data_IF_461638213743
#
_entry.id   IF_461638213743
#
_cell.length_a   1.000
_cell.length_b   1.000
_cell.length_c   1.000
_cell.angle_alpha   90.00
_cell.angle_beta   90.00
_cell.angle_gamma   90.00
#
_symmetry.space_group_name_H-M   'P 1'
#
loop_
_entity.id
_entity.type
_entity.pdbx_description
1 polymer ?
#
# COMPACT_ATOMS: atom_id res chain seq x y z
N UNK A 1 -6.82 -0.48 15.88
CA UNK A 1 -8.18 -0.68 17.05
C UNK A 1 -9.17 0.60 16.64
N UNK A 2 -8.89 1.26 14.99
CA UNK A 2 -9.91 2.53 15.04
C UNK A 2 -10.99 2.18 14.02
N UNK A 3 -12.23 2.56 14.01
CA UNK A 3 -12.71 2.23 13.11
C UNK A 3 -12.68 2.80 11.35
N UNK A 4 -12.84 2.39 10.01
CA UNK A 4 -12.45 2.72 9.47
C UNK A 4 -12.92 4.09 9.12
N UNK A 5 -12.31 4.98 8.29
CA UNK A 5 -12.78 6.25 7.75
C UNK A 5 -14.38 6.15 7.04
N UNK A 6 -15.17 6.80 7.08
CA UNK A 6 -16.60 6.58 5.99
C UNK A 6 -16.16 7.36 4.97
N UNK A 7 -16.64 6.78 4.01
CA UNK A 7 -16.45 7.20 2.58
C UNK A 7 -16.71 8.72 2.52
N UNK A 8 -17.52 9.64 2.83
CA UNK A 8 -18.26 10.68 2.77
C UNK A 8 -17.20 11.48 3.59
N UNK A 9 -16.46 10.99 4.39
CA UNK A 9 -15.33 11.84 5.34
C UNK A 9 -13.89 12.04 4.42
N UNK A 10 -13.59 10.69 4.06
CA UNK A 10 -12.63 10.39 3.55
C UNK A 10 -12.37 11.52 1.94
N UNK A 11 -13.94 11.83 1.36
CA UNK A 11 -13.71 12.02 0.17
C UNK A 11 -13.60 13.84 0.54
N UNK A 12 -14.16 14.59 1.52
CA UNK A 12 -14.56 16.00 2.28
C UNK A 12 -12.89 15.94 2.71
N UNK A 13 -12.26 15.42 3.31
CA UNK A 13 -10.64 15.27 3.52
C UNK A 13 -10.03 15.53 2.96
N UNK A 14 -9.72 15.08 1.58
CA UNK A 14 -9.13 15.14 0.02
C UNK A 14 -9.57 16.55 -0.37
N UNK A 15 -10.80 16.85 -0.42
CA UNK A 15 -11.71 17.57 -1.03
C UNK A 15 -10.50 19.24 -0.56
N UNK A 16 -10.48 19.04 1.09
CA UNK A 16 -10.11 20.26 2.00
C UNK A 16 -8.44 19.79 2.25
N UNK A 17 -8.10 19.02 2.00
CA UNK A 17 -6.46 19.05 1.76
C UNK A 17 -5.97 19.30 0.58
N UNK A 18 -6.68 19.51 -1.25
CA UNK A 18 -6.25 19.98 -1.95
C UNK A 18 -6.54 21.19 -2.19
N UNK A 19 -7.30 22.24 -1.68
CA UNK A 19 -7.68 23.30 -1.32
C UNK A 19 -6.54 23.83 -0.75
N UNK A 20 -6.67 23.55 0.39
CA UNK A 20 -5.56 23.78 1.39
C UNK A 20 -3.87 23.94 0.22
N UNK A 21 -3.38 22.98 -0.11
CA UNK A 21 -2.58 22.34 -0.66
C UNK A 21 -2.56 23.83 -2.17
N UNK A 22 -3.37 24.25 -2.40
CA UNK A 22 -3.89 24.75 -3.34
C UNK A 22 -3.45 26.47 -3.12
N UNK A 23 -3.46 26.72 -1.79
CA UNK A 23 -3.47 27.70 -1.17
C UNK A 23 -4.83 28.43 -0.83
N UNK A 24 -5.53 28.06 -1.00
CA UNK A 24 -7.51 28.13 -0.72
C UNK A 24 -7.74 28.68 0.09
N UNK A 25 -8.91 29.44 0.44
CA UNK A 25 -9.48 29.44 1.82
C UNK A 25 -10.59 28.39 1.69
N UNK A 26 -11.27 27.51 2.78
CA UNK A 26 -12.05 26.43 2.22
C UNK A 26 -12.89 26.28 3.57
N UNK A 27 -14.05 25.91 3.11
CA UNK A 27 -15.02 25.18 4.45
C UNK A 27 -14.64 24.29 4.68
N UNK A 28 -14.77 23.63 5.78
CA UNK A 28 -14.75 22.34 6.85
C UNK A 28 -15.63 22.54 8.12
N UNK A 29 -16.32 21.10 7.48
CA UNK A 29 -16.76 20.64 8.91
C UNK A 29 -16.16 19.70 9.69
N UNK A 30 -15.88 20.36 11.03
CA UNK A 30 -15.40 19.11 12.39
C UNK A 30 -16.12 19.58 13.35
N UNK A 31 -16.82 18.29 13.82
CA UNK A 31 -17.63 17.90 14.87
C UNK A 31 -19.19 18.54 15.26
N UNK A 32 -19.72 18.98 13.62
CA UNK A 32 -20.83 19.58 12.73
C UNK A 32 -20.77 21.08 13.27
N UNK A 33 -19.61 21.74 13.75
CA UNK A 33 -19.12 23.18 13.49
C UNK A 33 -18.65 23.18 11.92
N UNK A 34 -19.08 24.54 11.19
CA UNK A 34 -18.79 24.25 9.93
C UNK A 34 -17.90 25.82 9.99
N UNK A 35 -16.54 25.87 9.42
CA UNK A 35 -16.01 26.96 9.86
C UNK A 35 -14.65 27.39 8.21
N UNK A 36 -14.31 28.23 8.16
CA UNK A 36 -13.68 28.72 7.01
C UNK A 36 -12.29 28.52 7.15
N UNK A 37 -11.10 27.59 6.62
CA UNK A 37 -9.99 27.24 7.20
C UNK A 37 -9.08 27.61 5.79
N UNK A 38 -7.85 28.30 5.76
CA UNK A 38 -6.47 28.40 5.40
C UNK A 38 -5.06 28.42 5.88
N UNK A 39 -4.10 28.27 4.88
CA UNK A 39 -2.66 28.82 5.54
C UNK A 39 -2.56 29.90 5.70
N UNK A 40 -2.49 30.30 7.02
CA UNK A 40 -1.83 31.87 7.51
C UNK A 40 -0.93 32.62 6.49
N UNK A 41 0.49 31.93 6.84
CA UNK A 41 2.04 32.54 6.45
C UNK A 41 1.88 32.21 4.76
N UNK A 42 1.05 32.38 4.40
CA UNK A 42 1.94 32.29 2.70
C UNK A 42 2.86 33.04 2.08
N UNK A 43 2.70 34.00 2.32
CA UNK A 43 3.74 35.24 1.91
C UNK A 43 4.70 35.49 2.32
N UNK A 44 4.61 34.70 3.42
CA UNK A 44 6.15 34.81 4.45
C UNK A 44 7.37 33.26 4.16
N UNK A 45 6.51 32.65 3.38
CA UNK A 45 7.22 31.46 2.16
C UNK A 45 7.11 30.04 2.63
N UNK A 46 6.72 30.13 3.99
CA UNK A 46 6.56 28.86 5.04
C UNK A 46 5.70 27.76 4.38
N UNK A 47 5.11 28.09 3.29
CA UNK A 47 4.50 27.64 2.64
C UNK A 47 3.98 27.42 1.00
N UNK A 48 4.43 26.08 0.28
CA UNK A 48 4.85 26.84 -1.13
C UNK A 48 3.52 26.47 -2.20
N UNK A 49 2.80 27.34 -2.40
CA UNK A 49 1.56 27.06 -3.22
C UNK A 49 1.32 27.16 -4.54
N UNK A 50 2.37 27.80 -4.58
CA UNK A 50 2.82 27.84 -6.67
C UNK A 50 3.44 26.90 -7.04
N UNK A 51 3.68 25.77 -6.14
CA UNK A 51 4.24 24.50 -6.72
C UNK A 51 3.56 23.57 -5.54
N UNK A 52 2.01 23.23 -6.47
CA UNK A 52 1.42 22.58 -5.22
C UNK A 52 1.70 20.84 -4.91
N UNK A 53 1.76 20.19 -3.59
CA UNK A 53 2.59 19.10 -3.63
C UNK A 53 1.52 17.77 -4.24
N UNK A 54 1.64 17.47 -5.14
CA UNK A 54 1.06 16.00 -5.65
C UNK A 54 0.17 15.05 -4.60
N UNK A 55 -0.95 15.25 -4.88
CA UNK A 55 -1.64 13.89 -3.46
C UNK A 55 -2.12 13.00 -4.17
N UNK A 56 -1.54 11.52 -4.01
CA UNK A 56 -1.53 10.66 -3.91
C UNK A 56 -2.34 9.73 -3.13
N UNK A 57 -3.50 8.57 -3.19
CA UNK A 57 -4.40 8.34 -2.77
C UNK A 57 -4.26 6.61 -2.65
N UNK A 58 -3.88 6.46 -1.59
CA UNK A 58 -4.13 4.79 -1.41
C UNK A 58 -5.21 4.24 -1.63
N UNK A 59 -5.90 3.24 -2.49
CA UNK A 59 -6.89 3.92 -2.98
C UNK A 59 -7.48 1.99 -3.60
N UNK A 60 -7.99 1.72 -3.02
CA UNK A 60 -8.51 0.32 -4.37
C UNK A 60 -10.30 -0.14 -4.20
N UNK A 61 -10.68 0.39 -3.32
CA UNK A 61 -12.31 0.62 -3.37
C UNK A 61 -12.92 1.27 -4.47
N UNK A 62 -14.62 1.06 -5.15
CA UNK A 62 -14.93 1.70 -6.15
C UNK A 62 -14.86 3.28 -5.56
N UNK A 63 -15.78 3.40 -4.30
CA UNK A 63 -15.85 4.49 -4.08
C UNK A 63 -14.39 5.78 -3.68
N UNK A 64 -13.16 4.56 -3.20
CA UNK A 64 -12.02 5.75 -2.86
C UNK A 64 -11.82 5.91 -4.20
N UNK A 65 -11.49 4.93 -4.85
CA UNK A 65 -10.98 5.44 -6.64
C UNK A 65 -11.70 6.50 -6.94
N UNK A 66 -13.02 6.76 -6.89
CA UNK A 66 -13.52 8.10 -7.20
C UNK A 66 -13.23 9.39 -6.61
N UNK A 67 -13.08 8.89 -5.41
CA UNK A 67 -12.41 10.29 -4.51
C UNK A 67 -11.31 10.55 -5.01
N UNK A 68 -10.13 9.81 -5.42
CA UNK A 68 -9.10 9.73 -6.36
C UNK A 68 -9.03 10.69 -7.08
N UNK A 69 -10.04 10.33 -8.46
CA UNK A 69 -10.20 10.85 -9.88
C UNK A 69 -10.52 12.30 -9.10
N UNK A 70 -11.48 12.61 -8.27
CA UNK A 70 -12.03 14.15 -7.69
C UNK A 70 -10.86 14.83 -7.50
N UNK A 71 -10.07 14.12 -6.38
CA UNK A 71 -9.04 15.11 -5.72
C UNK A 71 -7.55 15.24 -5.48
N UNK A 72 -7.34 13.55 -6.27
CA UNK A 72 -5.88 12.75 -6.21
C UNK A 72 -5.52 13.52 -7.27
N UNK A 73 -3.88 13.59 -7.32
CA UNK A 73 -3.09 13.27 -8.76
C UNK A 73 -2.00 12.21 -9.13
N UNK A 74 -2.24 11.35 -8.22
CA UNK A 74 -1.70 9.70 -8.36
C UNK A 74 -2.79 8.60 -7.38
N UNK A 75 -2.25 7.54 -7.69
CA UNK A 75 -3.03 6.44 -6.99
C UNK A 75 -1.82 5.63 -6.51
N UNK A 76 -1.88 5.46 -5.35
CA UNK A 76 -1.34 3.86 -4.45
C UNK A 76 -1.93 2.80 -4.66
N UNK A 77 -1.68 2.14 -5.18
CA UNK A 77 -2.00 0.50 -5.30
C UNK A 77 -1.19 -0.88 -4.68
N UNK A 78 -1.57 -1.79 -4.38
CA UNK A 78 -0.90 -3.28 -4.26
C UNK A 78 -0.15 -3.67 -5.36
N UNK A 79 1.00 -3.91 -5.24
CA UNK A 79 1.44 -4.61 -6.58
C UNK A 79 0.81 -5.88 -7.37
N UNK A 80 0.19 -6.48 -6.57
CA UNK A 80 -0.64 -7.93 -7.64
C UNK A 80 -1.62 -7.82 -7.99
N UNK A 81 -1.40 -6.33 -8.57
CA UNK A 81 -2.47 -6.10 -9.65
C UNK A 81 -2.81 -6.63 -11.02
N UNK A 82 -3.48 -7.10 -11.54
CA UNK A 82 -3.45 -7.68 -12.71
C UNK A 82 -4.10 -6.14 -13.71
N UNK A 83 -3.73 -6.59 -14.72
CA UNK A 83 -3.94 -5.29 -16.18
C UNK A 83 -5.51 -5.48 -15.80
N UNK A 84 -6.43 -6.05 -15.88
CA UNK A 84 -7.62 -5.77 -16.05
C UNK A 84 -8.37 -4.78 -14.73
N UNK A 85 -7.83 -5.59 -13.39
CA UNK A 85 -7.97 -4.21 -11.91
C UNK A 85 -7.82 -3.16 -12.47
N UNK A 86 -6.16 -3.00 -12.77
CA UNK A 86 -5.29 -1.73 -13.03
C UNK A 86 -6.55 -0.79 -14.23
N UNK A 87 -7.15 -1.42 -15.08
CA UNK A 87 -7.96 -0.78 -16.48
C UNK A 87 -9.26 -0.06 -15.70
N UNK A 88 -10.08 -1.23 -14.89
CA UNK A 88 -10.97 -1.05 -14.07
C UNK A 88 -11.11 0.33 -13.15
N UNK A 89 -9.90 0.00 -12.34
CA UNK A 89 -9.29 1.48 -11.30
C UNK A 89 -9.27 2.27 -12.11
N UNK A 90 -8.58 2.48 -13.33
CA UNK A 90 -8.51 4.02 -14.05
C UNK A 90 -9.64 4.46 -14.43
N UNK A 91 -11.04 3.39 -14.89
CA UNK A 91 -11.83 3.76 -15.33
C UNK A 91 -13.40 4.63 -14.04
N UNK A 92 -12.95 4.00 -13.07
CA UNK A 92 -13.30 4.66 -11.44
C UNK A 92 -13.07 5.82 -11.30
N UNK A 93 -11.53 5.99 -11.45
CA UNK A 93 -10.57 7.33 -11.30
C UNK A 93 -11.14 8.39 -12.14
N UNK A 94 -11.65 7.46 -13.70
CA UNK A 94 -12.21 9.25 -14.56
C UNK A 94 -13.51 9.27 -14.29
N UNK A 95 -14.55 8.27 -13.85
CA UNK A 95 -16.02 8.78 -13.24
C UNK A 95 -15.65 9.61 -12.07
N UNK A 96 -15.25 9.19 -11.03
CA UNK A 96 -14.99 10.68 -9.77
C UNK A 96 -14.51 11.70 -10.46
N UNK A 97 -13.51 12.03 -11.41
CA UNK A 97 -13.04 13.28 -11.27
C UNK A 97 -14.65 13.87 -13.07
N UNK A 98 -14.90 13.40 -13.37
CA UNK A 98 -15.95 13.62 -14.45
C UNK A 98 -16.65 14.50 -13.32
N UNK A 99 -17.45 13.49 -12.13
CA UNK A 99 -18.39 14.02 -11.57
C UNK A 99 -17.65 15.86 -10.68
N UNK A 100 -16.62 16.58 -10.81
CA UNK A 100 -16.08 17.44 -10.47
C UNK A 100 -15.58 18.50 -11.28
N UNK A 101 -15.77 17.80 -12.76
CA UNK A 101 -15.98 18.70 -13.99
C UNK A 101 -14.44 18.39 -13.56
N UNK A 102 -13.72 18.17 -13.50
CA UNK A 102 -11.75 17.68 -13.57
C UNK A 102 -11.24 17.12 -14.64
N UNK A 103 -10.59 17.48 -15.32
CA UNK A 103 -9.62 16.91 -16.30
C UNK A 103 -8.50 16.39 -15.34
N UNK A 104 -8.54 14.83 -15.74
CA UNK A 104 -7.07 14.48 -15.27
C UNK A 104 -5.90 14.15 -16.15
N UNK A 105 -4.55 14.34 -15.79
CA UNK A 105 -3.57 13.99 -16.87
C UNK A 105 -3.72 12.90 -17.89
N UNK A 106 -3.18 13.11 -18.66
CA UNK A 106 -2.95 12.07 -20.39
C UNK A 106 -2.71 10.67 -19.68
N UNK A 107 -1.49 11.04 -18.29
CA UNK A 107 -1.14 9.62 -18.12
C UNK A 107 -1.56 9.71 -16.37
N UNK A 108 -2.58 9.12 -15.40
CA UNK A 108 -2.64 9.47 -14.29
C UNK A 108 -1.61 8.77 -13.73
N UNK A 109 -1.00 8.63 -12.64
CA UNK A 109 0.18 8.23 -12.24
C UNK A 109 -0.42 6.82 -11.60
N UNK A 110 -0.02 5.95 -11.14
CA UNK A 110 -0.18 5.01 -10.48
C UNK A 110 1.12 4.33 -10.30
N UNK A 111 1.60 4.10 -8.54
CA UNK A 111 2.35 3.76 -7.89
C UNK A 111 1.61 2.12 -6.88
N UNK A 112 3.00 1.39 -7.23
CA UNK A 112 2.39 -0.01 -6.19
C UNK A 112 3.36 -0.07 -5.13
N UNK A 113 2.76 -0.07 -3.79
CA UNK A 113 3.18 -0.39 -2.75
C UNK A 113 3.89 -2.06 -3.01
N UNK A 114 5.10 -2.32 -2.63
CA UNK A 114 5.60 -3.62 -2.21
C UNK A 114 6.94 -3.44 -1.49
N UNK A 115 7.36 -5.22 -1.67
CA UNK A 115 8.92 -5.46 -1.33
C UNK A 115 9.38 -5.79 -1.75
N UNK A 116 11.06 -5.95 -1.88
CA UNK A 116 11.52 -6.62 -2.31
C UNK A 116 12.71 -7.66 -1.84
N UNK A 117 13.21 -8.39 -2.47
CA UNK A 117 14.35 -9.26 -1.89
C UNK A 117 15.58 -10.05 -3.36
N UNK A 118 16.20 -9.70 -3.67
CA UNK A 118 17.40 -10.45 -4.62
C UNK A 118 17.70 -11.28 -3.94
N UNK A 119 17.27 -12.58 -4.35
CA UNK A 119 18.31 -13.96 -4.19
C UNK A 119 19.37 -14.18 -4.38
N UNK A 120 20.08 -14.49 -3.82
CA UNK A 120 21.57 -14.85 -3.70
C UNK A 120 22.01 -16.70 -4.20
N UNK A 121 23.33 -16.73 -4.69
CA UNK A 121 23.46 -17.93 -5.17
C UNK A 121 22.65 -19.41 -3.92
N UNK A 122 21.93 -20.32 -4.16
CA UNK A 122 21.64 -21.11 -3.68
C UNK A 122 20.28 -20.85 -2.43
N UNK A 123 19.90 -19.74 -2.24
CA UNK A 123 18.74 -19.23 -1.72
C UNK A 123 17.81 -19.20 -2.56
N UNK A 124 16.04 -19.24 -1.44
CA UNK A 124 15.11 -19.59 -2.13
C UNK A 124 14.03 -18.65 -0.87
N UNK A 125 13.11 -18.35 -1.84
CA UNK A 125 12.08 -17.39 -0.82
C UNK A 125 11.71 -17.68 0.61
N UNK A 126 12.11 -18.83 1.01
CA UNK A 126 12.08 -18.97 2.46
C UNK A 126 13.25 -19.69 2.81
N UNK A 127 14.31 -18.65 2.79
CA UNK A 127 15.80 -18.99 3.43
C UNK A 127 15.85 -17.76 4.20
N UNK A 128 17.06 -18.02 5.43
CA UNK A 128 16.30 -17.15 6.99
C UNK A 128 16.82 -15.59 6.43
N UNK A 129 17.64 -15.53 5.72
CA UNK A 129 18.04 -13.92 5.25
C UNK A 129 16.76 -13.48 4.28
N UNK A 130 16.40 -14.31 3.60
CA UNK A 130 14.93 -13.33 3.14
C UNK A 130 13.55 -13.65 4.05
N UNK A 131 13.63 -14.20 4.55
CA UNK A 131 12.65 -13.96 5.67
C UNK A 131 12.94 -12.70 6.71
N UNK A 132 14.22 -12.41 6.77
CA UNK A 132 14.77 -11.08 7.73
C UNK A 132 14.34 -10.07 7.12
N UNK A 133 14.68 -10.05 5.40
CA UNK A 133 14.41 -9.39 4.58
C UNK A 133 12.86 -8.45 4.31
N UNK A 134 12.02 -9.41 4.22
CA UNK A 134 10.99 -9.32 3.81
C UNK A 134 9.90 -9.98 4.45
N UNK A 135 10.22 -10.93 5.43
CA UNK A 135 9.08 -11.03 6.61
C UNK A 135 8.18 -10.59 6.78
N UNK A 136 8.39 -9.30 7.36
CA UNK A 136 7.23 -8.44 8.17
C UNK A 136 6.59 -8.27 7.45
N UNK A 137 6.80 -7.86 5.81
CA UNK A 137 6.08 -7.21 4.42
C UNK A 137 5.22 -8.29 4.17
N UNK A 138 5.47 -9.85 3.90
CA UNK A 138 4.87 -10.48 3.58
C UNK A 138 3.68 -11.23 4.66
N UNK A 139 3.97 -10.51 6.16
CA UNK A 139 3.41 -10.76 7.11
C UNK A 139 1.98 -9.89 7.31
N UNK A 140 2.29 -8.67 6.43
CA UNK A 140 1.12 -7.62 7.03
C UNK A 140 0.29 -8.05 6.12
N UNK A 141 0.12 -9.09 5.19
CA UNK A 141 -1.44 -9.22 4.39
C UNK A 141 -2.06 -10.61 5.69
N UNK A 142 -1.81 -11.31 6.32
CA UNK A 142 -2.18 -11.71 7.06
C UNK A 142 -2.80 -10.85 8.76
N UNK A 143 -2.00 -10.14 8.88
CA UNK A 143 -2.56 -9.05 9.98
C UNK A 143 -4.16 -8.14 8.81
N UNK A 144 -3.57 -7.84 8.22
CA UNK A 144 -4.72 -7.11 7.25
C UNK A 144 -6.10 -8.12 7.34
N UNK A 145 -5.78 -9.51 6.73
CA UNK A 145 -7.06 -10.40 6.66
C UNK A 145 -7.45 -10.84 7.89
N UNK A 146 -6.70 -10.34 8.89
CA UNK A 146 -7.03 -11.00 10.26
C UNK A 146 -7.79 -9.70 10.67
N UNK A 147 -7.58 -8.39 10.60
CA UNK A 147 -8.15 -7.37 10.73
C UNK A 147 -9.94 -7.56 10.21
N UNK A 148 -9.68 -7.59 8.75
CA UNK A 148 -10.89 -7.83 7.93
C UNK A 148 -12.08 -8.84 8.63
N UNK A 149 -11.42 -9.72 9.24
CA UNK A 149 -12.18 -11.20 9.50
C UNK A 149 -12.87 -10.84 10.89
N UNK A 150 -11.94 -10.19 11.53
CA UNK A 150 -12.56 -9.54 13.09
C UNK A 150 -13.59 -8.35 13.22
N UNK A 151 -13.58 -7.56 11.70
CA UNK A 151 -14.83 -6.38 11.51
C UNK A 151 -15.66 -7.01 10.93
N UNK A 152 -16.03 -8.48 9.75
CA UNK A 152 -16.79 -8.24 9.08
C UNK A 152 -17.07 -9.89 8.99
N UNK A 153 -15.84 -10.50 9.43
CA UNK A 153 -16.04 -11.60 8.54
C UNK A 153 -15.34 -12.14 7.68
N UNK A 154 -14.83 -10.84 6.84
CA UNK A 154 -14.47 -11.24 5.11
C UNK A 154 -13.28 -11.73 4.95
N UNK A 155 -13.26 -13.07 4.48
CA UNK A 155 -12.24 -13.70 3.55
C UNK A 155 -11.94 -13.72 2.17
N UNK A 156 -12.26 -12.87 1.46
CA UNK A 156 -12.47 -12.87 0.29
C UNK A 156 -11.07 -11.98 -0.69
N UNK A 157 -10.43 -11.38 0.42
CA UNK A 157 -9.08 -11.14 -0.19
C UNK A 157 -7.76 -11.85 0.17
N UNK A 158 -8.58 -13.42 0.66
CA UNK A 158 -7.32 -14.64 1.03
C UNK A 158 -7.58 -14.79 -0.26
N UNK A 159 -5.95 -15.18 -0.58
CA UNK A 159 -5.56 -16.04 -1.84
C UNK A 159 -6.25 -17.19 -2.03
N UNK A 160 -6.46 -18.17 -2.85
CA UNK A 160 -6.94 -19.53 -2.59
C UNK A 160 -5.78 -20.42 -2.42
N UNK A 161 -4.33 -19.86 -2.55
CA UNK A 161 -3.19 -20.55 -2.32
C UNK A 161 -2.57 -20.37 -0.70
N UNK A 162 -3.34 -19.71 0.18
CA UNK A 162 -3.41 -19.65 1.24
C UNK A 162 -4.28 -19.60 2.24
N UNK A 163 -5.02 -20.71 1.93
CA UNK A 163 -6.36 -20.66 2.61
C UNK A 163 -5.88 -21.87 4.03
N UNK A 164 -4.98 -23.16 3.70
CA UNK A 164 -4.48 -23.33 4.81
C UNK A 164 -3.60 -22.63 5.33
N UNK A 165 -3.08 -21.98 5.35
CA UNK A 165 -2.10 -20.86 5.79
C UNK A 165 -2.68 -19.76 6.73
N UNK A 166 -4.02 -19.64 6.19
CA UNK A 166 -4.89 -18.82 7.16
C UNK A 166 -5.31 -19.74 7.91
N UNK A 167 -5.68 -20.59 7.89
CA UNK A 167 -6.78 -21.77 8.77
C UNK A 167 -5.59 -21.87 10.17
N UNK A 168 -4.24 -21.90 9.82
CA UNK A 168 -3.53 -22.05 10.90
C UNK A 168 -3.05 -20.91 11.41
N UNK A 169 -2.70 -19.32 10.69
CA UNK A 169 -2.76 -18.43 11.37
C UNK A 169 -3.97 -18.23 12.22
N UNK A 170 -5.02 -18.11 11.85
CA UNK A 170 -6.14 -17.85 12.62
C UNK A 170 -6.37 -18.52 13.70
N UNK A 171 -6.48 -20.14 13.39
CA UNK A 171 -5.74 -21.00 14.96
C UNK A 171 -4.82 -20.14 16.36
N UNK A 172 -3.69 -19.74 15.33
CA UNK A 172 -2.54 -19.23 16.29
C UNK A 172 -2.73 -17.86 16.97
N UNK A 173 -3.75 -17.22 16.29
CA UNK A 173 -4.13 -15.93 16.85
C UNK A 173 -4.85 -16.27 18.03
N UNK A 174 -5.78 -17.23 17.98
CA UNK A 174 -6.70 -17.54 19.36
C UNK A 174 -5.82 -17.91 20.60
N UNK A 175 -4.64 -18.63 20.45
CA UNK A 175 -4.09 -18.90 21.41
C UNK A 175 -2.78 -17.81 22.04
N UNK A 176 -3.00 -17.04 21.22
CA UNK A 176 -2.13 -15.51 21.96
C UNK A 176 -2.98 -15.25 23.85
N UNK A 177 -1.79 -14.85 24.33
CA UNK A 177 -2.19 -14.94 25.87
C UNK A 177 -2.82 -13.02 25.73
N UNK A 178 -2.73 -12.58 24.70
CA UNK A 178 -3.24 -11.26 24.69
C UNK A 178 -4.74 -11.06 24.85
N UNK A 179 -5.34 -10.61 25.75
CA UNK A 179 -6.91 -10.30 25.83
C UNK A 179 -8.07 -10.42 24.62
N UNK A 180 -8.35 -10.98 23.58
CA UNK A 180 -9.50 -10.74 22.38
C UNK A 180 -9.57 -9.30 21.41
N UNK A 181 -9.95 -8.39 22.79
CA UNK A 181 -10.08 -7.11 22.27
C UNK A 181 -8.42 -5.98 21.94
N UNK A 182 -7.79 -6.96 22.75
CA UNK A 182 -6.46 -6.38 22.54
C UNK A 182 -4.93 -6.94 21.47
N UNK A 183 -5.66 -8.40 20.61
CA UNK A 183 -4.89 -8.85 20.43
C UNK A 183 -4.36 -8.10 19.10
N UNK A 184 -4.94 -7.05 18.59
CA UNK A 184 -4.38 -6.32 17.28
C UNK A 184 -2.79 -5.58 17.63
N UNK A 185 -2.73 -5.63 19.04
CA UNK A 185 -1.46 -4.83 19.37
C UNK A 185 -0.32 -6.13 19.40
N UNK A 186 -0.41 -7.23 19.80
CA UNK A 186 0.18 -8.47 20.09
C UNK A 186 0.65 -8.56 18.21
N UNK A 187 -0.48 -8.74 17.31
CA UNK A 187 -0.03 -8.65 16.05
C UNK A 187 0.66 -8.12 15.26
N UNK A 188 0.76 -6.62 15.65
CA UNK A 188 1.06 -5.47 15.22
C UNK A 188 2.40 -5.14 16.06
N UNK A 189 3.06 -6.41 16.53
CA UNK A 189 4.14 -5.66 17.45
C UNK A 189 5.31 -5.98 16.19
N UNK A 190 5.80 -6.74 15.43
CA UNK A 190 6.66 -6.46 13.96
C UNK A 190 6.13 -5.57 12.85
N UNK A 191 4.58 -5.35 12.91
CA UNK A 191 4.56 -4.68 11.78
C UNK A 191 5.18 -4.08 10.94
N UNK A 192 5.10 -4.31 9.26
CA UNK A 192 6.14 -3.68 8.85
C UNK A 192 7.65 -3.27 9.18
N UNK A 193 8.23 -3.70 10.14
CA UNK A 193 9.13 -3.53 10.89
C UNK A 193 10.36 -4.83 11.22
N UNK A 194 9.83 -6.03 11.52
CA UNK A 194 10.93 -7.18 11.68
C UNK A 194 9.72 -8.62 11.52
N UNK A 195 10.09 -9.15 11.50
CA UNK A 195 9.24 -10.70 11.63
C UNK A 195 9.08 -11.12 12.79
N UNK A 196 8.26 -10.96 13.79
CA UNK A 196 7.94 -11.81 15.65
C UNK A 196 8.90 -13.11 15.21
N UNK A 197 9.57 -13.58 15.99
CA UNK A 197 9.96 -15.19 15.59
C UNK A 197 8.51 -16.25 15.75
N UNK A 198 7.69 -16.15 16.19
CA UNK A 198 6.57 -16.97 16.27
C UNK A 198 6.05 -16.91 14.90
N UNK A 199 5.82 -16.06 14.22
CA UNK A 199 5.05 -15.91 13.13
C UNK A 199 6.20 -16.25 11.91
N UNK A 200 7.60 -16.11 12.11
CA UNK A 200 8.70 -16.41 11.25
C UNK A 200 8.15 -17.53 9.99
N UNK A 201 7.38 -18.72 10.95
CA UNK A 201 6.49 -19.99 9.98
C UNK A 201 5.46 -20.09 8.93
N UNK A 202 5.20 -18.33 8.77
CA UNK A 202 3.78 -18.08 8.25
C UNK A 202 4.68 -17.57 6.73
N UNK A 203 5.76 -17.07 6.99
CA UNK A 203 6.62 -16.49 5.60
C UNK A 203 6.75 -18.02 4.93
N UNK A 204 5.45 -17.84 3.97
CA UNK A 204 5.59 -19.16 2.92
C UNK A 204 5.91 -18.43 1.43
N UNK A 205 6.39 -19.29 1.00
CA UNK A 205 6.34 -18.78 -0.72
C UNK A 205 4.78 -18.54 -1.12
N UNK A 206 3.59 -19.11 -1.14
CA UNK A 206 2.66 -18.79 -1.17
C UNK A 206 2.47 -17.04 -0.72
N UNK A 207 2.44 -17.00 0.52
CA UNK A 207 2.34 -15.60 0.78
C UNK A 207 2.63 -15.23 0.09
N UNK A 208 4.39 -15.25 -0.13
CA UNK A 208 5.25 -14.04 -1.03
C UNK A 208 4.66 -13.97 -2.18
N UNK A 209 4.38 -15.20 -2.97
CA UNK A 209 3.69 -14.80 -4.22
C UNK A 209 2.38 -13.84 -4.31
N UNK A 210 1.31 -14.65 -3.58
CA UNK A 210 -0.19 -14.05 -3.15
C UNK A 210 0.28 -12.73 -2.93
N UNK A 211 0.87 -11.91 -2.34
CA UNK A 211 1.28 -10.28 -1.76
C UNK A 211 1.69 -9.74 -2.84
N UNK A 212 2.73 -10.16 -3.74
CA UNK A 212 3.13 -9.47 -5.24
C UNK A 212 4.54 -9.21 -4.48
N UNK A 213 5.50 -9.67 -3.83
CA UNK A 213 6.58 -9.54 -3.37
C UNK A 213 7.67 -9.51 -4.41
N UNK A 214 8.78 -8.84 -4.78
CA UNK A 214 9.90 -8.85 -6.14
C UNK A 214 10.71 -9.90 -5.21
N UNK A 215 10.65 -10.87 -5.20
CA UNK A 215 11.36 -11.52 -5.20
C UNK A 215 11.72 -12.66 -6.02
N UNK A 216 13.24 -13.08 -5.92
CA UNK A 216 13.70 -14.04 -7.05
C UNK A 216 15.70 -13.35 -7.64
N UNK A 217 15.80 -14.08 -8.85
CA UNK A 217 16.77 -13.65 -9.30
C UNK A 217 16.77 -12.16 -9.70
N UNK A 218 18.26 -11.77 -10.07
CA UNK A 218 17.57 -10.04 -10.82
C UNK A 218 16.82 -10.45 -12.23
N UNK A 219 17.51 -11.63 -12.85
CA UNK A 219 16.57 -11.48 -13.98
C UNK A 219 14.71 -11.65 -13.35
N UNK A 220 15.20 -12.63 -12.80
CA UNK A 220 13.06 -12.96 -12.61
C UNK A 220 12.28 -11.45 -11.78
N UNK A 221 13.39 -10.70 -11.47
CA UNK A 221 12.60 -9.63 -11.21
C UNK A 221 12.64 -8.47 -11.65
N UNK A 222 13.46 -8.45 -13.12
CA UNK A 222 13.30 -7.21 -14.40
C UNK A 222 12.04 -7.70 -14.29
N UNK A 223 11.84 -9.16 -15.09
CA UNK A 223 11.31 -9.82 -15.86
C UNK A 223 9.57 -9.14 -15.50
N UNK A 224 9.72 -9.40 -13.97
CA UNK A 224 8.34 -9.17 -13.19
C UNK A 224 7.89 -7.66 -13.52
N UNK A 225 8.92 -6.66 -13.57
CA UNK A 225 8.61 -5.36 -13.56
C UNK A 225 8.71 -5.14 -14.73
N UNK A 226 8.89 -5.46 -15.89
CA UNK A 226 8.92 -5.33 -17.66
C UNK A 226 7.21 -5.76 -17.79
N UNK A 227 6.81 -6.28 -16.59
CA UNK A 227 5.43 -7.01 -16.98
C UNK A 227 4.18 -5.98 -16.79
N UNK A 228 4.74 -5.65 -15.62
CA UNK A 228 4.10 -4.61 -14.54
C UNK A 228 3.96 -3.08 -15.47
N UNK A 229 4.93 -2.86 -15.82
CA UNK A 229 5.21 -1.29 -16.72
C UNK A 229 4.38 -1.98 -18.16
N UNK A 230 4.64 -3.26 -18.68
CA UNK A 230 3.43 -3.19 -20.38
C UNK A 230 1.83 -3.21 -19.32
N UNK A 231 1.88 -3.39 -18.18
CA UNK A 231 0.27 -3.01 -18.05
C UNK A 231 -0.23 -2.05 -17.50
N UNK A 232 0.37 -1.03 -17.66
CA UNK A 232 0.76 0.74 -17.34
C UNK A 232 0.61 0.91 -15.79
N UNK A 233 1.94 0.36 -14.81
CA UNK A 233 1.95 0.79 -14.18
C UNK A 233 3.27 1.66 -14.08
N UNK A 234 3.04 2.64 -13.64
CA UNK A 234 4.20 3.83 -13.76
C UNK A 234 5.38 3.75 -12.65
N UNK A 235 5.24 3.11 -11.48
CA UNK A 235 6.15 3.69 -10.35
C UNK A 235 5.77 1.86 -9.20
N UNK A 236 6.91 1.48 -8.85
CA UNK A 236 7.08 0.68 -7.37
C UNK A 236 7.87 1.33 -6.62
N UNK A 237 7.06 1.49 -5.52
CA UNK A 237 7.37 1.91 -4.11
C UNK A 237 7.43 1.07 -2.96
N UNK A 238 9.23 0.69 -2.92
CA UNK A 238 9.77 -0.50 -1.79
C UNK A 238 9.69 -0.17 -0.65
N UNK A 239 8.85 -1.24 -0.01
CA UNK A 239 9.04 -0.75 1.57
C UNK A 239 10.22 -2.27 2.00
N UNK A 240 11.05 -1.49 2.70
CA UNK A 240 12.04 -2.88 3.50
C UNK A 240 11.84 -3.07 4.72
N UNK A 241 11.85 -4.40 5.19
CA UNK A 241 12.34 -4.38 6.74
C UNK A 241 13.45 -3.02 7.34
N UNK A 242 12.62 -3.13 8.43
CA UNK A 242 13.33 -1.57 8.79
C UNK A 242 14.86 -1.85 9.47
N UNK A 243 15.20 -2.87 10.17
CA UNK A 243 16.59 -3.39 10.05
C UNK A 243 17.51 -3.37 9.27
N UNK A 244 16.72 -4.36 7.39
CA UNK A 244 17.50 -4.64 6.75
C UNK A 244 17.20 -3.55 5.24
N UNK A 245 16.73 -2.57 5.82
CA UNK A 245 16.24 -1.66 5.05
C UNK A 245 17.49 -1.32 3.92
N UNK A 246 18.81 -0.94 4.29
CA UNK A 246 20.06 -0.45 3.64
C UNK A 246 20.82 -1.45 3.11
N UNK A 247 20.44 -2.55 3.29
CA UNK A 247 21.22 -3.68 2.70
C UNK A 247 20.22 -4.10 1.03
N UNK A 248 18.96 -4.37 1.61
CA UNK A 248 17.77 -4.22 1.04
C UNK A 248 17.97 -3.66 -0.46
N UNK A 249 17.84 -2.29 -0.13
CA UNK A 249 17.87 -1.13 -1.38
C UNK A 249 19.14 -1.12 -1.99
N UNK A 250 20.40 -1.18 -1.57
CA UNK A 250 21.71 -1.26 -2.22
C UNK A 250 21.54 -2.54 -3.13
N UNK A 251 21.17 -4.07 -2.64
CA UNK A 251 21.21 -5.26 -3.49
C UNK A 251 20.05 -5.08 -4.36
N UNK A 252 18.66 -4.17 -4.17
CA UNK A 252 18.31 -4.26 -5.56
C UNK A 252 18.79 -2.68 -6.27
N UNK A 253 19.16 -1.99 -6.31
CA UNK A 253 19.94 -0.84 -6.92
C UNK A 253 20.82 -1.41 -7.86
N UNK A 254 21.61 -2.25 -7.17
CA UNK A 254 23.34 -2.91 -7.54
C UNK A 254 22.69 -3.97 -8.95
N UNK A 255 21.89 -4.56 -8.45
CA UNK A 255 21.47 -6.25 -9.29
C UNK A 255 20.48 -5.80 -9.72
N UNK A 256 19.47 -4.78 -9.65
CA UNK A 256 18.04 -4.77 -10.69
C UNK A 256 17.95 -3.53 -11.28
N UNK A 257 18.14 -2.09 -10.65
CA UNK A 257 17.79 -0.90 -11.01
C UNK A 257 18.79 -0.70 -12.13
N UNK A 258 20.36 -0.85 -11.77
CA UNK A 258 21.50 -1.02 -13.10
C UNK A 258 21.57 -1.51 -14.35
N UNK A 259 20.73 -3.05 -14.84
CA UNK A 259 20.35 -3.25 -15.20
C UNK A 259 19.14 -3.53 -15.94
N UNK A 260 17.48 -2.90 -14.97
CA UNK A 260 16.54 -2.41 -15.70
C UNK A 260 16.51 -1.68 -16.92
N UNK A 261 17.72 -0.78 -17.41
CA UNK A 261 17.59 0.04 -18.69
C UNK A 261 18.65 0.59 -18.73
N UNK A 262 19.53 -0.31 -18.98
CA UNK A 262 20.52 -0.91 -19.59
C UNK A 262 20.81 -1.25 -21.13
#
# INVERSE_FOLDING_TARGET
GMNPMKIGEFREYLRVVRALVAGEEVEFTHQGEKREIKFLHQKEGFINVEQPVPIYVAADGPKALMATGAYGDGRICSYNQTKALLMQSLKKIELGASEVNRALPSAFHTSALTYACVLKRGENMVSDRVIDEIGAMALAALHYWWELYQYNGDTSSIAKSCQNLWDEYLAFTEKMETPPSKRFQQIHLGHCAFAVPEERRFVTENLIRATGGLVGTPDEIISMLEEREAMGLNEVALLPSMDQARVNLNDFAELVIKRYRC
#
